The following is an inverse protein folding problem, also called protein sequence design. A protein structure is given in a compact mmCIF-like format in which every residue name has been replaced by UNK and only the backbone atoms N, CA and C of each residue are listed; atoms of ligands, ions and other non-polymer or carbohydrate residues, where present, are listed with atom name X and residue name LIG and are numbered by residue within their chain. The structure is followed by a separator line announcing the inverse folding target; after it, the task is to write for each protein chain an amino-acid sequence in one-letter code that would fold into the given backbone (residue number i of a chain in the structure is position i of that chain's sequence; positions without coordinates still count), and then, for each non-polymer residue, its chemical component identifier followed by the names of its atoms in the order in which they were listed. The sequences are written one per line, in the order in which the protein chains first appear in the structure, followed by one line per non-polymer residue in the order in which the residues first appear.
data_IF_880478198507
#
_entry.id   IF_880478198507
#
_cell.length_a   1.000
_cell.length_b   1.000
_cell.length_c   1.000
_cell.angle_alpha   90.00
_cell.angle_beta   90.00
_cell.angle_gamma   90.00
#
_symmetry.space_group_name_H-M   'P 1'
#
loop_
_entity.id
_entity.type
_entity.pdbx_description
1 polymer ?
#
# COMPACT_ATOMS: atom_id res chain seq x y z
N UNK A 1 32.35 17.66 -2.08
CA UNK A 1 31.65 18.38 -0.88
C UNK A 1 31.18 17.37 0.42
N UNK A 2 31.20 17.61 1.18
CA UNK A 2 31.16 17.24 2.78
C UNK A 2 29.21 17.54 3.24
N UNK A 3 28.49 16.83 3.16
CA UNK A 3 27.68 17.86 4.16
C UNK A 3 27.63 17.11 5.49
N UNK A 4 28.69 16.62 5.87
CA UNK A 4 28.48 16.03 7.30
C UNK A 4 29.63 16.69 7.85
N UNK A 5 31.02 17.61 7.13
CA UNK A 5 31.69 18.15 7.75
C UNK A 5 31.15 19.69 7.40
N UNK A 6 30.28 20.33 6.93
CA UNK A 6 29.76 21.33 6.13
C UNK A 6 30.43 21.92 5.14
N UNK A 7 31.00 21.70 4.83
CA UNK A 7 31.57 21.94 3.44
C UNK A 7 31.99 21.85 2.24
N UNK A 8 31.93 22.69 1.26
CA UNK A 8 31.75 22.66 -0.21
C UNK A 8 32.94 23.49 -0.99
N UNK A 9 33.60 22.78 -2.06
CA UNK A 9 34.82 23.46 -3.14
C UNK A 9 34.65 23.48 -4.27
N UNK A 10 34.70 24.42 -5.21
CA UNK A 10 34.63 24.16 -6.76
C UNK A 10 36.01 23.10 -7.37
N UNK A 11 37.26 23.95 -6.65
CA UNK A 11 38.07 22.98 -7.05
C UNK A 11 38.53 22.46 -5.80
N UNK A 12 39.64 20.55 -5.64
CA UNK A 12 40.28 20.57 -4.59
C UNK A 12 41.26 20.93 -4.09
N UNK A 13 41.77 22.00 -4.48
CA UNK A 13 42.96 22.69 -3.79
C UNK A 13 41.98 24.18 -2.48
N UNK A 14 40.71 24.26 -2.75
CA UNK A 14 40.61 25.66 -2.14
C UNK A 14 40.02 25.31 -0.70
N UNK A 15 39.63 26.11 0.10
CA UNK A 15 39.24 26.14 1.22
C UNK A 15 37.93 25.60 1.76
N UNK A 16 38.21 24.60 2.52
CA UNK A 16 37.32 23.62 3.03
C UNK A 16 36.28 24.41 4.36
N UNK A 17 35.87 25.27 3.99
CA UNK A 17 35.23 26.29 5.09
C UNK A 17 33.80 26.48 4.98
N UNK A 18 33.04 26.37 3.64
CA UNK A 18 31.75 26.47 4.36
C UNK A 18 30.98 25.80 3.28
N UNK A 19 29.82 26.18 2.94
CA UNK A 19 28.51 25.31 1.70
C UNK A 19 28.44 26.28 0.70
N UNK A 20 28.88 27.70 0.73
CA UNK A 20 28.73 28.61 0.37
C UNK A 20 28.77 28.31 -1.77
N UNK A 21 29.63 27.53 -2.20
CA UNK A 21 30.13 27.56 -3.16
C UNK A 21 28.99 26.65 -3.72
N UNK A 22 28.09 25.92 -3.01
CA UNK A 22 27.13 24.81 -3.24
C UNK A 22 25.86 25.98 -3.34
N UNK A 23 26.05 26.47 -2.70
CA UNK A 23 23.91 27.54 -2.68
C UNK A 23 24.05 28.22 -3.75
N UNK A 24 25.65 28.69 -3.99
CA UNK A 24 25.67 29.89 -5.06
C UNK A 24 25.72 29.07 -6.69
N UNK A 25 26.17 27.58 -6.61
CA UNK A 25 25.90 26.74 -7.75
C UNK A 25 24.78 26.42 -7.99
N UNK A 26 23.75 26.63 -6.97
CA UNK A 26 21.97 26.04 -7.06
C UNK A 26 21.64 27.42 -7.36
N UNK A 27 21.66 28.89 -6.95
CA UNK A 27 21.12 29.80 -7.47
C UNK A 27 21.70 30.46 -8.92
N UNK A 28 22.99 29.69 -9.53
CA UNK A 28 23.30 30.05 -10.78
C UNK A 28 22.85 29.01 -11.76
N UNK A 29 22.35 27.92 -11.30
CA UNK A 29 22.18 26.86 -12.25
C UNK A 29 20.67 26.50 -12.47
N UNK A 30 20.11 26.75 -11.43
CA UNK A 30 18.35 26.33 -11.14
C UNK A 30 17.84 27.74 -11.09
N UNK A 31 17.01 27.43 -12.62
CA UNK A 31 15.99 28.19 -13.02
C UNK A 31 15.02 28.92 -12.29
N UNK A 32 15.02 29.80 -11.99
CA UNK A 32 13.57 30.65 -10.88
C UNK A 32 12.34 30.09 -11.74
N UNK A 33 11.33 29.64 -11.14
CA UNK A 33 10.13 29.42 -11.64
C UNK A 33 9.60 30.06 -12.62
N UNK A 34 8.70 29.81 -13.57
CA UNK A 34 8.03 30.83 -14.98
C UNK A 34 6.84 30.99 -14.09
N UNK A 35 6.45 32.35 -13.38
CA UNK A 35 4.96 32.56 -12.74
C UNK A 35 4.99 34.21 -13.88
N UNK A 36 3.64 33.53 -13.95
CA UNK A 36 2.81 33.99 -14.55
C UNK A 36 1.15 34.77 -13.93
N UNK A 37 1.15 35.71 -13.25
CA UNK A 37 0.05 36.50 -12.74
C UNK A 37 -0.82 37.33 -13.39
N UNK A 38 -0.50 37.10 -14.69
CA UNK A 38 -1.66 37.83 -15.43
C UNK A 38 -2.70 37.45 -16.19
N UNK A 39 -2.49 35.81 -15.87
CA UNK A 39 -3.22 35.07 -16.83
C UNK A 39 -4.62 34.54 -15.76
N UNK A 40 -5.26 33.94 -16.30
CA UNK A 40 -6.67 33.25 -15.22
C UNK A 40 -6.34 32.18 -14.02
N UNK A 41 -6.99 32.20 -13.02
CA UNK A 41 -6.25 31.56 -12.33
C UNK A 41 -6.28 30.14 -12.64
N UNK A 42 -5.20 29.02 -12.13
CA UNK A 42 -5.27 28.01 -12.24
C UNK A 42 -4.72 27.03 -11.46
N UNK A 43 -4.97 26.24 -10.60
CA UNK A 43 -4.46 25.02 -9.98
C UNK A 43 -4.46 23.59 -10.02
N UNK A 44 -3.41 22.76 -9.97
CA UNK A 44 -3.69 21.40 -10.48
C UNK A 44 -3.75 20.67 -8.99
N UNK A 45 -5.08 20.07 -8.62
CA UNK A 45 -5.15 19.34 -7.10
C UNK A 45 -4.54 18.22 -7.04
N UNK A 46 -3.21 18.12 -6.34
CA UNK A 46 -2.28 16.92 -6.45
C UNK A 46 -2.42 15.85 -4.78
N UNK A 47 -3.29 16.87 -3.79
CA UNK A 47 -3.48 16.11 -2.64
C UNK A 47 -4.31 16.34 -2.27
N UNK A 48 -5.47 15.23 -1.46
CA UNK A 48 -6.81 15.62 -0.67
C UNK A 48 -6.54 15.29 0.87
N UNK A 49 -7.03 15.95 1.45
CA UNK A 49 -6.60 16.49 2.60
C UNK A 49 -8.42 17.02 3.52
N UNK A 50 -8.98 16.43 4.45
CA UNK A 50 -9.50 16.59 5.57
C UNK A 50 -9.39 17.33 6.94
N UNK A 51 -10.05 18.62 6.91
CA UNK A 51 -9.71 18.92 8.11
C UNK A 51 -11.47 18.83 8.54
N UNK A 52 -11.36 18.86 10.13
CA UNK A 52 -12.62 19.00 11.02
C UNK A 52 -13.36 20.01 11.07
N UNK A 53 -12.72 21.24 10.68
CA UNK A 53 -13.58 22.03 10.80
C UNK A 53 -14.16 22.88 9.65
N UNK A 54 -13.18 22.31 8.09
CA UNK A 54 -13.35 23.18 7.02
C UNK A 54 -13.77 21.87 6.00
N UNK A 55 -14.20 20.20 6.81
CA UNK A 55 -14.00 19.43 5.60
C UNK A 55 -12.70 19.11 4.31
N UNK A 56 -13.17 18.98 3.11
CA UNK A 56 -12.75 18.45 2.00
C UNK A 56 -11.75 19.50 2.20
N UNK A 57 -10.59 19.39 1.52
CA UNK A 57 -9.54 20.35 1.32
C UNK A 57 -8.90 19.74 0.36
N UNK A 58 -8.27 20.48 -0.90
CA UNK A 58 -7.73 20.40 -1.82
C UNK A 58 -6.33 20.84 -2.07
N UNK A 59 -5.22 20.49 -2.34
CA UNK A 59 -4.00 20.56 -1.66
C UNK A 59 -2.90 21.02 -3.44
N UNK A 60 -2.44 22.06 -3.35
CA UNK A 60 -1.62 21.78 -5.05
C UNK A 60 -0.65 23.08 -5.52
N UNK A 61 -0.17 23.22 -6.60
CA UNK A 61 0.01 24.35 -6.99
C UNK A 61 -0.77 25.02 -7.77
N UNK A 62 -0.26 26.54 -7.51
CA UNK A 62 -0.94 27.51 -8.33
C UNK A 62 -0.12 27.49 -9.40
N UNK A 63 -0.28 26.82 -10.92
CA UNK A 63 0.40 27.33 -11.95
C UNK A 63 0.38 28.57 -12.86
N UNK A 64 -1.45 29.37 -12.91
CA UNK A 64 -0.84 30.04 -13.27
C UNK A 64 -2.33 31.49 -12.51
N UNK A 65 -2.00 32.60 -12.38
CA UNK A 65 -2.95 33.60 -12.03
C UNK A 65 -2.65 33.81 -10.38
N UNK A 66 -3.80 34.21 -9.99
CA UNK A 66 -3.96 34.55 -8.54
C UNK A 66 -5.60 34.56 -8.01
N UNK A 67 -5.86 33.93 -7.26
CA UNK A 67 -7.08 33.57 -6.09
C UNK A 67 -7.17 34.35 -5.15
N UNK A 68 -8.43 34.73 -4.62
CA UNK A 68 -8.75 35.25 -3.72
C UNK A 68 -10.13 34.61 -2.94
N UNK A 69 -10.12 34.70 -1.35
CA UNK A 69 -11.63 34.26 -0.49
C UNK A 69 -12.52 34.79 -1.71
N UNK A 70 -13.61 34.09 -1.79
CA UNK A 70 -14.51 34.04 -2.38
C UNK A 70 -14.82 34.25 -3.97
N UNK A 71 -13.93 33.96 -4.25
CA UNK A 71 -13.89 33.86 -5.83
C UNK A 71 -14.56 33.23 -6.29
N UNK A 72 -15.34 32.98 -7.01
CA UNK A 72 -16.16 31.95 -8.23
C UNK A 72 -15.03 31.18 -8.77
N UNK A 73 -14.74 29.43 -8.88
CA UNK A 73 -14.21 28.87 -9.83
C UNK A 73 -14.86 27.78 -10.09
N UNK A 74 -14.49 26.93 -11.47
CA UNK A 74 -15.09 25.96 -11.63
C UNK A 74 -13.68 24.54 -11.57
N UNK A 75 -14.39 23.45 -11.52
CA UNK A 75 -13.19 22.20 -11.08
C UNK A 75 -13.21 21.28 -12.82
N UNK A 76 -12.44 20.99 -13.38
CA UNK A 76 -12.45 20.65 -14.63
C UNK A 76 -11.60 19.41 -14.65
N UNK A 77 -12.18 17.80 -14.99
CA UNK A 77 -11.33 16.86 -15.32
C UNK A 77 -10.39 16.45 -16.32
N UNK A 78 -10.14 15.76 -16.19
CA UNK A 78 -8.62 15.78 -17.25
C UNK A 78 -9.85 15.84 -18.97
N UNK A 79 -10.53 15.38 -18.91
CA UNK A 79 -10.85 15.82 -20.50
C UNK A 79 -11.65 16.73 -20.77
N UNK A 80 -11.36 17.67 -19.72
CA UNK A 80 -12.13 18.84 -19.71
C UNK A 80 -13.23 19.11 -19.33
N UNK A 81 -13.94 18.35 -18.91
CA UNK A 81 -15.29 18.73 -18.70
C UNK A 81 -15.35 18.91 -17.21
N UNK A 82 -16.32 20.42 -16.72
CA UNK A 82 -16.69 20.67 -15.90
C UNK A 82 -17.15 19.33 -14.40
N UNK A 83 -16.67 19.40 -13.59
CA UNK A 83 -17.43 18.42 -12.27
C UNK A 83 -18.15 19.27 -11.61
N UNK A 84 -17.99 20.36 -11.14
CA UNK A 84 -18.61 21.34 -9.94
C UNK A 84 -18.10 22.30 -10.15
N UNK A 85 -18.90 23.64 -10.08
CA UNK A 85 -18.66 25.23 -9.88
C UNK A 85 -19.29 25.14 -8.57
N UNK A 86 -18.07 26.02 -7.74
CA UNK A 86 -18.14 26.78 -6.04
C UNK A 86 -17.54 28.21 -6.06
N UNK A 87 -17.07 28.40 -4.86
CA UNK A 87 -16.36 29.23 -4.54
C UNK A 87 -15.38 29.18 -3.58
N UNK A 88 -13.83 29.66 -3.19
CA UNK A 88 -12.91 29.47 -2.52
C UNK A 88 -13.80 29.80 -0.76
N UNK A 89 -13.95 29.20 0.18
CA UNK A 89 -14.47 29.70 0.94
C UNK A 89 -13.35 29.70 2.27
N UNK A 90 -11.89 28.88 1.37
CA UNK A 90 -10.79 29.39 2.75
C UNK A 90 -9.52 28.99 1.55
N UNK A 91 -8.71 29.73 1.95
CA UNK A 91 -7.28 29.35 1.30
C UNK A 91 -6.28 29.48 2.46
N UNK A 92 -5.46 28.29 2.55
CA UNK A 92 -4.35 27.89 3.25
C UNK A 92 -2.69 27.85 2.93
N UNK A 93 -1.87 28.63 3.12
CA UNK A 93 -0.08 28.08 2.92
C UNK A 93 0.55 27.52 4.33
N UNK A 94 1.56 27.11 3.29
CA UNK A 94 2.17 26.34 4.17
C UNK A 94 3.36 27.27 4.89
N UNK A 95 3.35 26.79 6.30
CA UNK A 95 4.56 27.94 6.57
C UNK A 95 5.38 26.19 7.62
N UNK A 96 6.64 25.82 6.89
CA UNK A 96 7.03 24.30 7.92
C UNK A 96 5.78 23.71 8.02
N UNK A 97 5.42 22.95 8.73
CA UNK A 97 4.35 22.27 8.86
C UNK A 97 2.89 22.74 9.54
N UNK A 98 2.97 24.28 9.67
CA UNK A 98 1.59 24.57 9.96
C UNK A 98 0.86 25.72 8.87
N UNK A 99 -0.49 24.97 8.43
CA UNK A 99 -1.09 25.94 7.57
C UNK A 99 -1.86 27.20 8.10
N UNK A 100 -1.28 28.34 7.52
CA UNK A 100 -2.00 29.79 7.57
C UNK A 100 -2.63 30.23 6.84
N UNK A 101 -3.83 30.64 7.94
CA UNK A 101 -5.22 31.54 6.42
C UNK A 101 -4.40 32.63 5.64
N UNK A 102 -4.93 32.56 4.36
CA UNK A 102 -4.50 33.35 3.68
C UNK A 102 -5.39 34.30 2.58
N UNK A 103 -5.75 35.96 2.28
CA UNK A 103 -6.94 36.15 1.43
C UNK A 103 -6.48 36.02 0.27
N UNK A 104 -5.02 35.66 -0.29
CA UNK A 104 -4.88 35.17 -1.68
C UNK A 104 -3.95 35.01 -1.96
N UNK A 105 -3.43 34.01 -2.89
CA UNK A 105 -2.63 33.07 -3.43
C UNK A 105 -2.09 33.34 -4.93
N UNK A 106 -0.86 33.41 -5.14
CA UNK A 106 -0.09 33.56 -6.62
C UNK A 106 0.41 32.36 -6.83
N UNK A 107 0.59 32.66 -8.50
CA UNK A 107 1.57 31.76 -9.17
C UNK A 107 2.63 30.98 -8.22
N UNK A 108 2.96 29.94 -8.28
CA UNK A 108 4.11 28.87 -7.65
C UNK A 108 3.62 28.89 -6.19
N UNK A 109 2.83 29.20 -5.60
CA UNK A 109 2.19 29.19 -4.44
C UNK A 109 1.73 28.00 -4.17
N UNK A 110 2.25 27.04 -3.09
CA UNK A 110 1.45 25.68 -2.66
C UNK A 110 0.39 25.86 -1.66
N UNK A 111 -0.63 25.27 -1.93
CA UNK A 111 -1.97 25.69 -0.90
C UNK A 111 -2.67 24.81 -0.76
N UNK A 112 -3.95 25.14 0.05
CA UNK A 112 -4.78 24.28 0.62
C UNK A 112 -5.77 24.86 0.35
N UNK A 113 -6.73 24.76 -0.14
CA UNK A 113 -8.25 25.23 -0.50
C UNK A 113 -9.09 24.64 -0.18
N UNK A 114 -10.56 24.94 0.22
CA UNK A 114 -11.78 24.87 0.90
C UNK A 114 -12.84 25.56 -0.09
N UNK A 115 -13.79 24.38 -0.13
CA UNK A 115 -15.24 25.20 -0.79
C UNK A 115 -15.66 24.36 -1.72
N UNK A 116 -14.94 23.30 -2.22
CA UNK A 116 -15.42 22.20 -3.44
C UNK A 116 -15.68 20.93 -3.06
N UNK A 117 -16.55 20.27 -3.26
CA UNK A 117 -16.88 18.78 -2.60
C UNK A 117 -16.51 17.65 -3.18
N UNK A 118 -17.02 17.99 -4.62
CA UNK A 118 -16.50 16.63 -5.65
C UNK A 118 -15.08 16.47 -5.93
N UNK A 119 -14.95 17.37 -6.40
CA UNK A 119 -13.43 17.43 -6.98
C UNK A 119 -12.44 17.36 -6.23
N UNK A 120 -11.59 16.26 -6.94
CA UNK A 120 -10.53 15.46 -6.81
C UNK A 120 -9.26 15.24 -7.09
N UNK A 121 -8.24 14.24 -6.69
CA UNK A 121 -7.08 14.63 -7.04
C UNK A 121 -6.36 14.42 -8.94
N UNK A 122 -6.01 15.23 -9.60
CA UNK A 122 -5.83 15.34 -10.45
C UNK A 122 -6.69 15.92 -11.42
N UNK A 123 -7.62 16.64 -10.89
CA UNK A 123 -8.46 17.49 -11.59
C UNK A 123 -7.88 19.12 -11.46
N UNK A 124 -8.29 19.53 -12.35
CA UNK A 124 -7.90 21.39 -12.43
C UNK A 124 -9.01 22.70 -11.58
N UNK A 125 -8.59 23.17 -10.90
CA UNK A 125 -9.42 24.49 -9.86
C UNK A 125 -8.86 25.65 -11.23
N UNK A 126 -9.85 25.79 -11.66
CA UNK A 126 -9.69 27.17 -12.61
C UNK A 126 -10.73 28.43 -11.91
N UNK A 127 -10.47 29.57 -13.03
CA UNK A 127 -11.36 31.01 -12.56
C UNK A 127 -12.43 29.95 -13.75
N UNK A 128 -13.69 30.57 -14.15
CA UNK A 128 -15.09 30.12 -15.02
C UNK A 128 -13.91 30.37 -16.23
N UNK A 129 -13.07 30.94 -16.78
CA UNK A 129 -13.26 31.55 -18.14
C UNK A 129 -12.55 30.67 -18.66
N UNK A 130 -11.62 29.50 -17.55
CA UNK A 130 -10.85 28.52 -18.80
C UNK A 130 -11.50 27.26 -18.87
N UNK A 131 -11.08 26.60 -19.80
CA UNK A 131 -12.53 25.50 -20.65
C UNK A 131 -11.16 23.97 -20.85
N UNK A 132 -9.68 24.53 -20.44
CA UNK A 132 -8.60 24.01 -20.97
C UNK A 132 -7.87 23.31 -19.54
N UNK A 133 -8.20 21.76 -19.04
CA UNK A 133 -7.45 21.74 -17.72
C UNK A 133 -5.87 20.99 -17.87
N UNK A 134 -5.11 21.80 -16.66
CA UNK A 134 -3.39 21.61 -16.92
C UNK A 134 -3.83 20.27 -16.66
N UNK A 135 -2.54 19.26 -17.51
CA UNK A 135 -1.88 18.19 -18.10
C UNK A 135 -1.39 17.70 -16.90
N UNK A 136 -2.57 16.19 -16.50
CA UNK A 136 -2.00 15.83 -15.56
C UNK A 136 -1.53 14.62 -15.51
N UNK A 137 -1.29 13.29 -15.14
CA UNK A 137 -0.92 11.78 -15.29
C UNK A 137 -1.97 11.36 -14.60
N UNK A 138 -2.98 10.52 -15.42
CA UNK A 138 -4.23 9.83 -14.34
C UNK A 138 -3.58 9.17 -13.32
N UNK A 139 -4.43 8.85 -12.50
CA UNK A 139 -4.40 7.58 -11.40
C UNK A 139 -4.43 6.26 -11.33
N UNK A 140 -3.81 5.23 -11.46
CA UNK A 140 -3.89 4.28 -11.76
C UNK A 140 -5.36 3.71 -10.65
N UNK A 141 -6.77 2.83 -11.59
CA UNK A 141 -7.49 2.52 -10.77
C UNK A 141 -6.87 0.81 -9.84
N UNK A 142 -7.84 1.15 -8.84
CA UNK A 142 -7.54 0.21 -8.04
C UNK A 142 -7.35 -1.13 -8.67
N UNK A 143 -6.42 -2.44 -8.48
CA UNK A 143 -6.21 -3.57 -8.89
C UNK A 143 -6.99 -4.87 -7.88
N UNK A 144 -6.89 -4.57 -7.13
CA UNK A 144 -6.92 -5.61 -6.15
C UNK A 144 -8.26 -5.12 -4.96
N UNK A 145 -9.04 -6.02 -4.73
CA UNK A 145 -9.71 -5.70 -3.09
C UNK A 145 -9.63 -6.66 -2.46
N UNK A 146 -9.91 -6.28 -1.13
CA UNK A 146 -10.75 -7.24 0.06
C UNK A 146 -11.77 -6.87 1.03
N UNK A 147 -12.73 -8.18 1.16
CA UNK A 147 -13.41 -7.62 1.78
C UNK A 147 -13.12 -7.28 3.49
N UNK A 148 -13.38 -6.66 4.57
CA UNK A 148 -13.54 -5.94 5.88
C UNK A 148 -14.60 -6.29 6.39
N UNK A 149 -14.59 -6.83 7.68
CA UNK A 149 -15.78 -7.82 8.09
C UNK A 149 -15.57 -7.48 9.61
N UNK A 150 -16.54 -7.37 10.74
CA UNK A 150 -16.44 -7.38 11.63
C UNK A 150 -15.73 -8.62 12.18
N UNK A 151 -15.07 -8.68 13.25
CA UNK A 151 -14.52 -10.08 14.14
C UNK A 151 -15.43 -10.96 15.15
N UNK A 152 -16.14 -12.01 14.40
CA UNK A 152 -16.93 -12.36 14.77
C UNK A 152 -16.61 -14.04 15.77
N UNK A 153 -15.17 -13.69 16.01
CA UNK A 153 -14.28 -14.67 16.50
C UNK A 153 -14.45 -15.10 17.79
N UNK A 154 -14.26 -16.18 18.44
CA UNK A 154 -14.35 -16.43 19.78
C UNK A 154 -13.80 -15.88 20.91
N UNK A 155 -12.54 -15.05 19.98
CA UNK A 155 -11.63 -14.40 20.82
C UNK A 155 -12.02 -12.47 20.72
N UNK A 156 -13.06 -12.14 19.54
CA UNK A 156 -13.24 -10.65 19.60
C UNK A 156 -13.65 -10.12 20.64
N UNK A 157 -12.89 -8.42 20.81
CA UNK A 157 -12.96 -7.62 21.93
C UNK A 157 -11.88 -8.14 22.80
N UNK A 158 -10.60 -9.16 22.62
CA UNK A 158 -10.22 -9.25 23.11
C UNK A 158 -8.65 -8.27 22.99
N UNK A 159 -8.36 -7.83 22.13
CA UNK A 159 -7.24 -7.34 21.63
C UNK A 159 -7.22 -5.97 21.18
N UNK A 160 -8.56 -5.34 20.60
CA UNK A 160 -8.83 -3.88 20.40
C UNK A 160 -10.48 -3.85 20.75
N UNK A 161 -10.21 -2.34 20.92
CA UNK A 161 -12.12 -1.95 21.39
C UNK A 161 -13.29 -1.43 20.41
N UNK A 162 -12.56 -1.83 19.12
CA UNK A 162 -13.24 -0.97 17.90
C UNK A 162 -13.87 -2.03 17.32
N UNK A 163 -15.35 -2.73 17.96
CA UNK A 163 -15.40 -3.89 16.95
C UNK A 163 -16.76 -4.13 16.48
N UNK A 164 -17.36 -2.90 16.19
CA UNK A 164 -18.62 -2.78 15.19
C UNK A 164 -18.24 -2.62 14.03
N UNK A 165 -19.31 -2.76 13.22
CA UNK A 165 -19.14 -2.10 11.80
C UNK A 165 -19.43 -0.91 11.80
N UNK A 166 -20.37 -0.09 12.46
CA UNK A 166 -20.24 1.56 12.46
C UNK A 166 -18.73 2.02 12.59
N UNK A 167 -18.16 1.79 13.32
CA UNK A 167 -17.14 2.05 13.61
C UNK A 167 -16.16 1.73 12.32
N UNK A 168 -16.02 0.69 12.07
CA UNK A 168 -15.23 0.19 10.73
C UNK A 168 -15.99 1.11 9.68
N UNK A 169 -16.97 1.34 9.42
CA UNK A 169 -17.35 1.82 7.89
C UNK A 169 -17.07 2.92 8.31
N UNK A 170 -17.51 4.13 9.08
CA UNK A 170 -17.14 5.82 9.18
C UNK A 170 -15.56 5.65 9.23
N UNK A 171 -14.34 4.50 9.38
CA UNK A 171 -12.96 4.79 9.37
C UNK A 171 -12.99 5.01 7.74
N UNK A 172 -13.12 3.48 7.24
CA UNK A 172 -13.12 3.29 5.94
C UNK A 172 -13.83 4.21 5.12
N UNK A 173 -14.45 4.85 5.08
CA UNK A 173 -15.29 6.17 4.36
C UNK A 173 -14.02 7.04 4.61
N UNK A 174 -13.75 7.53 5.94
CA UNK A 174 -12.92 8.30 5.49
C UNK A 174 -11.39 8.44 4.97
N UNK A 175 -10.98 6.84 4.74
CA UNK A 175 -9.74 6.61 4.30
C UNK A 175 -10.16 6.75 2.42
N UNK A 176 -11.22 6.76 2.36
CA UNK A 176 -11.66 6.82 0.72
C UNK A 176 -11.96 8.34 0.45
N UNK A 177 -12.24 8.84 1.30
CA UNK A 177 -12.25 10.42 1.15
C UNK A 177 -11.09 11.48 0.97
N UNK A 178 -9.95 10.95 1.83
CA UNK A 178 -8.71 11.09 1.81
C UNK A 178 -7.63 10.84 0.76
N UNK A 179 -7.92 9.73 0.27
CA UNK A 179 -7.11 8.39 -0.57
C UNK A 179 -7.57 8.23 -1.52
N UNK A 180 -7.50 8.83 -2.70
CA UNK A 180 -7.60 8.44 -3.76
C UNK A 180 -7.38 7.78 -4.94
N UNK A 181 -6.51 6.44 -3.96
CA UNK A 181 -6.25 5.18 -4.67
C UNK A 181 -6.61 4.28 -4.06
N UNK A 182 -7.19 4.53 -3.08
CA UNK A 182 -8.59 3.83 -2.17
C UNK A 182 -10.06 3.47 -2.74
N UNK A 183 -10.90 2.76 -2.71
CA UNK A 183 -12.17 2.97 -2.87
C UNK A 183 -13.05 2.19 -2.25
N UNK A 184 -14.11 2.88 -1.37
CA UNK A 184 -14.92 1.73 -0.58
C UNK A 184 -16.34 1.68 -1.52
N UNK A 185 -16.62 0.53 -0.68
CA UNK A 185 -17.85 -0.15 -1.64
C UNK A 185 -18.65 -0.93 -0.24
N UNK A 186 -19.93 -0.90 -0.13
CA UNK A 186 -20.52 -1.97 0.86
C UNK A 186 -21.19 -2.65 -0.17
N UNK A 187 -21.48 -4.08 0.87
CA UNK A 187 -22.08 -5.09 0.22
C UNK A 187 -23.84 -4.78 0.95
N UNK A 188 -24.79 -5.60 -0.21
CA UNK A 188 -26.28 -5.68 -0.37
C UNK A 188 -26.67 -5.68 1.39
N UNK A 189 -25.60 -6.74 2.33
CA UNK A 189 -26.35 -7.27 3.65
C UNK A 189 -25.47 -6.07 4.44
N UNK A 190 -25.29 -5.06 4.24
CA UNK A 190 -24.31 -4.01 5.13
C UNK A 190 -23.52 -4.81 6.14
N UNK A 191 -22.90 -6.01 6.02
CA UNK A 191 -22.19 -6.60 6.76
C UNK A 191 -20.41 -6.66 6.71
N UNK A 192 -20.37 -5.87 5.49
CA UNK A 192 -18.69 -6.34 4.92
C UNK A 192 -18.64 -4.98 4.28
N UNK A 193 -17.84 -4.35 4.19
CA UNK A 193 -17.30 -3.72 3.55
C UNK A 193 -15.80 -3.77 2.46
N UNK A 194 -16.12 -3.25 1.35
CA UNK A 194 -15.11 -3.98 -0.04
C UNK A 194 -14.36 -2.58 -0.21
N UNK A 195 -12.72 -3.00 0.10
CA UNK A 195 -11.90 -1.69 0.01
C UNK A 195 -11.16 -2.19 -1.35
N UNK A 196 -11.30 -1.80 -2.73
CA UNK A 196 -9.88 -1.49 -3.64
C UNK A 196 -8.57 -0.71 -3.18
N UNK A 197 -7.66 -1.51 -3.74
CA UNK A 197 -6.44 -0.66 -3.64
C UNK A 197 -5.69 -1.13 -4.60
N UNK A 198 -4.39 -0.53 -4.86
CA UNK A 198 -3.09 -0.76 -5.81
C UNK A 198 -2.59 -2.11 -5.73
N UNK A 199 -2.74 -2.49 -4.79
CA UNK A 199 -1.62 -3.73 -4.39
C UNK A 199 -1.63 -4.05 -2.87
N UNK A 200 -1.01 -5.31 -2.81
CA UNK A 200 -1.33 -6.47 -0.86
C UNK A 200 -0.41 -5.11 -0.02
N UNK A 201 0.50 -4.32 -0.51
CA UNK A 201 1.30 -3.28 0.15
C UNK A 201 0.38 -2.26 0.93
N UNK A 202 -0.48 -1.85 -0.03
CA UNK A 202 -1.32 -0.59 0.18
C UNK A 202 -2.36 -0.90 1.18
N UNK A 203 -2.87 -1.87 0.90
CA UNK A 203 -4.29 -2.80 1.76
C UNK A 203 -3.77 -3.35 2.87
N UNK A 204 -2.54 -3.60 3.19
CA UNK A 204 -1.83 -4.01 4.55
C UNK A 204 -1.62 -3.08 5.29
N UNK A 205 -1.03 -2.04 4.96
CA UNK A 205 -0.82 -1.00 5.70
C UNK A 205 -1.72 0.11 6.23
N UNK A 206 -2.79 -0.06 5.34
CA UNK A 206 -4.69 0.11 6.13
C UNK A 206 -5.12 -0.68 7.09
N UNK A 207 -4.56 -2.00 7.25
CA UNK A 207 -5.57 -2.79 8.03
C UNK A 207 -4.22 -2.55 9.42
N UNK A 208 -2.93 -2.71 8.91
CA UNK A 208 -1.97 -2.54 10.18
C UNK A 208 -2.48 -1.13 10.74
N UNK A 209 -2.82 -0.10 9.93
CA UNK A 209 -3.29 1.19 10.56
C UNK A 209 -4.29 1.28 11.69
N UNK A 210 -5.06 0.34 11.15
CA UNK A 210 -6.94 0.25 11.77
C UNK A 210 -6.44 -0.29 13.00
N UNK A 211 -5.33 -1.38 12.93
CA UNK A 211 -5.23 -2.59 14.07
C UNK A 211 -4.29 -1.76 15.05
N UNK A 212 -3.40 -0.50 14.52
CA UNK A 212 -2.84 0.23 15.62
C UNK A 212 -3.46 1.21 16.67
N UNK A 213 -4.92 1.23 15.17
CA UNK A 213 -5.71 2.71 16.28
C UNK A 213 -7.07 1.91 17.27
N UNK A 214 -6.86 0.27 17.54
CA UNK A 214 -7.45 -0.68 18.21
C UNK A 214 -9.30 -1.20 17.67
N UNK A 215 -9.18 -1.08 16.40
CA UNK A 215 -9.64 -2.22 15.46
C UNK A 215 -9.47 -3.49 15.37
N UNK A 216 -10.51 -4.58 15.67
CA UNK A 216 -10.41 -5.71 15.20
C UNK A 216 -11.09 -6.18 14.03
N UNK A 217 -10.72 -6.68 13.35
CA UNK A 217 -10.87 -6.87 11.65
C UNK A 217 -11.00 -8.07 11.36
N UNK A 218 -12.55 -8.75 10.65
CA UNK A 218 -12.08 -10.08 9.82
C UNK A 218 -11.59 -10.07 8.89
N UNK A 219 -10.68 -10.28 7.56
CA UNK A 219 -10.68 -10.21 6.25
C UNK A 219 -10.69 -11.29 5.55
N UNK A 220 -11.22 -10.89 3.91
CA UNK A 220 -10.75 -11.59 3.11
C UNK A 220 -9.57 -12.08 2.82
N UNK A 221 -9.27 -13.06 1.80
CA UNK A 221 -8.59 -13.31 0.91
C UNK A 221 -8.74 -12.03 0.14
N UNK A 222 -7.20 -11.28 -0.56
CA UNK A 222 -7.25 -10.03 -1.56
C UNK A 222 -7.66 -11.29 -2.94
N UNK A 223 -8.80 -10.41 -3.63
CA UNK A 223 -8.87 -10.65 -4.94
C UNK A 223 -8.76 -9.41 -6.04
N UNK A 224 -8.39 -9.88 -7.24
CA UNK A 224 -7.93 -9.09 -8.44
C UNK A 224 -9.45 -8.43 -8.31
N UNK A 225 -9.79 -6.95 -9.21
CA UNK A 225 -10.70 -6.88 -9.77
C UNK A 225 -11.34 -6.57 -11.48
N UNK A 226 -12.16 -7.50 -11.29
CA UNK A 226 -12.36 -8.03 -12.94
C UNK A 226 -13.11 -6.55 -13.80
N UNK A 227 -12.90 -6.15 -14.86
CA UNK A 227 -14.08 -5.40 -15.33
C UNK A 227 -14.28 -6.40 -16.57
N UNK A 228 -16.03 -5.73 -16.83
CA UNK A 228 -15.98 -6.75 -18.15
C UNK A 228 -16.26 -5.26 -19.24
N UNK A 229 -15.30 -6.28 -20.33
CA UNK A 229 -15.40 -4.74 -21.44
C UNK A 229 -16.19 -5.70 -22.55
N UNK A 230 -17.07 -5.35 -23.23
CA UNK A 230 -17.56 -5.83 -24.74
C UNK A 230 -18.25 -7.46 -24.23
N UNK A 231 -18.59 -7.95 -23.24
CA UNK A 231 -18.91 -8.60 -22.52
C UNK A 231 -17.92 -9.57 -22.84
N UNK A 232 -16.89 -9.60 -22.77
CA UNK A 232 -15.57 -10.31 -22.01
C UNK A 232 -14.96 -9.73 -20.61
N UNK A 233 -14.90 -10.81 -19.35
CA UNK A 233 -14.26 -11.10 -18.17
C UNK A 233 -12.96 -10.47 -18.53
N UNK A 234 -12.58 -9.24 -18.17
CA UNK A 234 -11.17 -9.00 -18.12
C UNK A 234 -10.34 -8.63 -16.86
N UNK A 235 -9.56 -9.23 -16.59
CA UNK A 235 -8.37 -8.83 -15.51
C UNK A 235 -7.76 -7.83 -15.32
N UNK A 236 -7.16 -7.42 -14.15
CA UNK A 236 -5.40 -6.39 -14.85
C UNK A 236 -4.65 -7.31 -15.19
N UNK A 237 -3.51 -6.37 -15.75
CA UNK A 237 -2.28 -6.62 -15.88
C UNK A 237 -1.11 -5.81 -15.42
N UNK A 238 -0.45 -6.29 -15.03
CA UNK A 238 0.79 -5.37 -14.62
C UNK A 238 2.07 -5.65 -15.50
N UNK A 239 2.94 -4.42 -15.68
CA UNK A 239 4.42 -4.42 -16.68
C UNK A 239 5.24 -5.20 -15.05
N UNK A 240 5.84 -5.60 -15.29
CA UNK A 240 6.77 -6.56 -14.29
C UNK A 240 8.18 -6.29 -14.83
N UNK A 241 9.04 -5.62 -14.14
CA UNK A 241 10.46 -5.32 -14.56
C UNK A 241 11.61 -5.86 -13.56
N UNK A 242 12.28 -6.74 -13.51
CA UNK A 242 12.87 -7.69 -12.34
C UNK A 242 14.34 -7.39 -13.09
N UNK A 243 15.33 -7.18 -11.92
CA UNK A 243 17.18 -7.23 -12.26
C UNK A 243 17.30 -8.48 -11.20
N UNK A 244 17.74 -9.48 -11.56
CA UNK A 244 18.62 -10.58 -10.96
C UNK A 244 19.65 -11.11 -11.45
N UNK A 245 20.48 -11.26 -10.41
CA UNK A 245 21.81 -11.57 -10.95
C UNK A 245 21.38 -13.15 -11.68
N UNK A 246 22.72 -13.47 -12.88
CA UNK A 246 22.09 -14.19 -14.16
C UNK A 246 21.81 -16.02 -13.96
N UNK A 247 22.66 -15.87 -12.38
CA UNK A 247 22.02 -17.18 -11.88
C UNK A 247 20.65 -17.63 -11.04
N UNK A 248 20.14 -16.99 -11.45
CA UNK A 248 18.69 -16.87 -10.73
C UNK A 248 17.88 -16.88 -11.63
N UNK A 249 17.91 -15.94 -13.43
CA UNK A 249 17.12 -15.85 -14.20
C UNK A 249 16.42 -17.01 -14.65
N UNK A 250 17.14 -18.20 -14.65
CA UNK A 250 16.20 -19.30 -15.25
C UNK A 250 14.91 -19.83 -14.02
N UNK A 251 15.12 -19.97 -12.98
CA UNK A 251 14.28 -19.90 -11.55
C UNK A 251 12.76 -18.48 -11.71
N UNK A 252 13.54 -17.55 -11.98
CA UNK A 252 12.63 -16.07 -11.76
C UNK A 252 11.86 -16.87 -13.10
N UNK A 253 12.09 -16.77 -14.30
CA UNK A 253 11.04 -17.32 -15.64
C UNK A 253 10.85 -18.44 -15.68
N UNK A 254 11.38 -19.59 -14.91
CA UNK A 254 10.05 -20.75 -14.69
C UNK A 254 8.98 -20.03 -13.69
N UNK A 255 9.35 -19.38 -12.72
CA UNK A 255 7.82 -18.80 -11.70
C UNK A 255 6.96 -18.04 -12.30
N UNK A 256 7.45 -17.14 -13.26
CA UNK A 256 6.63 -15.91 -13.53
C UNK A 256 6.06 -16.77 -14.93
N UNK A 257 6.49 -17.75 -15.73
CA UNK A 257 5.78 -18.78 -16.49
C UNK A 257 4.53 -19.85 -15.89
N UNK A 258 4.66 -19.99 -15.31
CA UNK A 258 3.77 -20.75 -13.86
C UNK A 258 2.58 -20.18 -13.74
N UNK A 259 2.72 -18.14 -13.31
CA UNK A 259 1.63 -17.26 -13.27
C UNK A 259 1.07 -16.78 -14.45
N UNK A 260 1.42 -17.42 -15.47
CA UNK A 260 0.60 -16.88 -16.90
C UNK A 260 1.30 -15.49 -17.52
N UNK A 261 2.72 -15.56 -16.99
CA UNK A 261 3.24 -13.97 -17.22
C UNK A 261 3.92 -14.35 -18.54
N UNK A 262 3.45 -13.75 -19.75
CA UNK A 262 4.32 -13.30 -20.99
C UNK A 262 5.83 -12.23 -20.67
N UNK A 263 6.73 -12.89 -21.25
CA UNK A 263 8.34 -12.29 -20.92
C UNK A 263 8.12 -11.44 -22.73
N UNK A 264 8.28 -10.18 -22.27
CA UNK A 264 8.65 -9.28 -23.23
C UNK A 264 9.92 -9.19 -23.87
N UNK A 265 10.61 -8.90 -22.87
CA UNK A 265 12.28 -8.54 -23.09
C UNK A 265 13.26 -9.68 -22.18
N UNK A 266 14.43 -9.58 -22.56
CA UNK A 266 15.64 -9.87 -21.94
C UNK A 266 16.52 -9.48 -21.96
N UNK A 267 17.12 -8.39 -21.21
CA UNK A 267 18.74 -8.39 -21.69
C UNK A 267 19.55 -8.30 -20.17
N UNK A 268 21.15 -8.09 -20.67
CA UNK A 268 22.01 -7.73 -19.77
C UNK A 268 21.91 -6.26 -19.02
N UNK A 269 22.23 -6.17 -17.89
CA UNK A 269 22.00 -4.89 -17.02
C UNK A 269 23.34 -4.64 -16.25
N UNK A 270 24.35 -4.56 -16.41
CA UNK A 270 25.88 -4.49 -16.01
C UNK A 270 26.21 -5.75 -15.89
N UNK A 271 27.39 -6.26 -15.20
CA UNK A 271 28.25 -7.24 -15.41
C UNK A 271 28.16 -8.26 -15.37
N UNK A 272 27.28 -8.55 -13.53
CA UNK A 272 26.36 -10.01 -13.63
C UNK A 272 24.78 -9.86 -13.65
N UNK A 273 24.17 -8.99 -14.16
CA UNK A 273 22.49 -9.00 -13.91
C UNK A 273 21.91 -8.69 -15.16
N UNK A 274 21.09 -9.76 -14.90
CA UNK A 274 19.77 -10.13 -16.35
C UNK A 274 18.65 -9.13 -15.81
N UNK A 275 18.15 -8.27 -16.52
CA UNK A 275 16.98 -7.62 -16.55
C UNK A 275 15.84 -7.89 -17.31
N UNK A 276 14.85 -8.55 -16.88
CA UNK A 276 13.63 -9.29 -17.32
C UNK A 276 12.09 -8.24 -17.59
N UNK A 277 11.70 -8.78 -18.10
CA UNK A 277 10.17 -7.97 -18.26
C UNK A 277 9.24 -8.63 -18.91
N UNK A 278 8.18 -8.48 -18.11
CA UNK A 278 7.00 -9.49 -18.33
C UNK A 278 5.30 -8.49 -18.07
N UNK A 279 4.67 -8.76 -18.74
CA UNK A 279 3.26 -8.72 -18.77
C UNK A 279 2.37 -10.30 -18.38
N UNK A 280 2.18 -9.52 -16.47
CA UNK A 280 1.46 -10.52 -15.98
C UNK A 280 -0.03 -10.50 -15.67
N UNK A 281 -0.63 -11.37 -15.15
CA UNK A 281 -2.25 -10.49 -14.73
C UNK A 281 -1.85 -10.56 -13.51
N UNK A 282 -2.47 -9.87 -12.77
CA UNK A 282 -1.80 -8.94 -11.25
C UNK A 282 -2.19 -10.19 -10.16
N UNK A 283 -3.43 -11.43 -10.39
CA UNK A 283 -3.31 -11.69 -9.57
C UNK A 283 -2.52 -13.35 -9.16
N UNK A 284 -1.53 -13.31 -10.81
CA UNK A 284 -0.51 -14.54 -10.63
C UNK A 284 0.72 -13.87 -9.70
N UNK A 285 0.93 -12.92 -9.37
CA UNK A 285 2.14 -12.14 -8.20
C UNK A 285 1.17 -11.64 -7.24
N UNK A 286 -0.37 -12.32 -6.98
CA UNK A 286 -0.11 -11.83 -5.40
C UNK A 286 0.77 -13.21 -4.59
N UNK A 287 1.51 -12.35 -3.42
CA UNK A 287 2.33 -13.26 -2.50
C UNK A 287 3.87 -13.65 -3.57
N UNK A 288 3.79 -13.31 -4.67
CA UNK A 288 4.82 -13.49 -5.42
C UNK A 288 6.21 -12.73 -4.55
N UNK A 289 6.06 -11.37 -3.94
CA UNK A 289 7.51 -10.62 -3.38
C UNK A 289 7.87 -11.97 -2.75
N UNK A 290 7.80 -12.47 -1.48
CA UNK A 290 8.09 -13.31 -0.63
C UNK A 290 8.84 -14.68 -1.12
N UNK A 291 8.12 -15.32 -2.24
CA UNK A 291 9.24 -15.98 -2.62
C UNK A 291 10.01 -16.09 -3.57
N UNK A 292 10.30 -14.43 -4.56
CA UNK A 292 10.98 -13.90 -5.34
C UNK A 292 12.58 -13.81 -4.28
N UNK A 293 12.14 -12.86 -3.62
CA UNK A 293 13.48 -12.84 -2.33
C UNK A 293 14.15 -13.70 -1.80
N UNK A 294 13.42 -15.07 -1.55
CA UNK A 294 13.87 -16.53 -1.18
C UNK A 294 14.71 -16.65 -2.03
N UNK A 295 13.95 -17.16 -3.09
CA UNK A 295 14.31 -17.96 -4.76
C UNK A 295 15.69 -16.75 -5.25
N UNK A 296 15.88 -15.65 -4.79
CA UNK A 296 16.90 -14.76 -5.31
C UNK A 296 18.18 -14.25 -3.91
N UNK A 297 17.59 -14.81 -3.31
CA UNK A 297 18.31 -14.58 -1.73
C UNK A 297 18.60 -12.99 -1.51
N UNK A 298 17.61 -12.29 -1.60
CA UNK A 298 17.28 -11.19 -1.39
C UNK A 298 18.02 -10.05 -2.09
N UNK A 299 18.84 -10.58 -3.32
CA UNK A 299 19.44 -9.52 -4.09
C UNK A 299 18.73 -9.51 -5.15
N UNK A 300 17.39 -9.89 -6.03
CA UNK A 300 16.86 -9.27 -7.02
C UNK A 300 15.84 -8.17 -6.51
N UNK A 301 15.72 -7.35 -7.41
CA UNK A 301 14.91 -6.30 -7.45
C UNK A 301 13.61 -6.46 -8.27
N UNK A 302 12.48 -6.42 -7.59
CA UNK A 302 11.30 -6.65 -8.61
C UNK A 302 10.10 -5.35 -8.33
N UNK A 303 9.96 -4.76 -9.60
CA UNK A 303 9.45 -3.71 -10.08
C UNK A 303 7.74 -3.85 -10.52
N UNK A 304 6.86 -3.23 -10.35
CA UNK A 304 5.53 -3.91 -11.01
C UNK A 304 4.51 -2.75 -10.69
N UNK A 305 4.01 -2.09 -12.11
CA UNK A 305 3.31 -0.83 -12.78
C UNK A 305 2.22 -1.62 -13.39
N UNK A 306 0.71 -1.21 -13.02
CA UNK A 306 -0.19 -1.26 -13.88
C UNK A 306 0.13 -0.97 -15.49
N UNK A 307 -0.87 -1.96 -15.96
CA UNK A 307 -0.72 -1.66 -17.61
C UNK A 307 -1.54 -1.93 -18.17
N UNK A 308 -2.63 -2.46 -17.89
CA UNK A 308 -3.83 -3.04 -19.17
C UNK A 308 -5.03 -4.16 -18.26
N UNK A 309 -6.29 -4.14 -18.77
CA UNK A 309 -7.41 -5.03 -18.63
C UNK A 309 -7.19 -5.73 -19.52
N UNK A 310 -7.15 -6.73 -19.14
CA UNK A 310 -6.89 -8.13 -20.78
C UNK A 310 -7.90 -9.04 -20.65
N UNK A 311 -8.30 -10.13 -21.12
CA UNK A 311 -8.98 -11.15 -20.85
C UNK A 311 -8.52 -12.27 -20.32
N UNK A 312 -9.26 -13.25 -19.09
CA UNK A 312 -8.96 -13.77 -18.51
C UNK A 312 -8.44 -14.84 -18.68
N UNK A 313 -7.23 -15.25 -18.23
CA UNK A 313 -6.10 -15.92 -18.92
C UNK A 313 -6.35 -17.49 -18.38
N UNK A 314 -7.06 -17.82 -17.90
CA UNK A 314 -7.92 -18.99 -17.44
C UNK A 314 -7.26 -18.95 -15.51
N UNK A 315 -7.04 -20.51 -15.16
CA UNK A 315 -6.95 -20.93 -13.48
C UNK A 315 -5.34 -20.75 -13.28
N UNK A 316 -5.06 -20.41 -12.30
CA UNK A 316 -3.99 -20.04 -12.06
C UNK A 316 -3.66 -21.07 -10.26
N UNK A 317 -2.76 -21.73 -10.35
CA UNK A 317 -2.97 -22.69 -8.90
C UNK A 317 -2.44 -21.67 -7.82
N UNK A 318 -3.26 -21.02 -7.19
CA UNK A 318 -3.13 -20.22 -5.93
C UNK A 318 -2.65 -20.33 -4.84
N UNK A 319 -2.90 -22.31 -4.13
CA UNK A 319 -2.52 -22.50 -3.36
C UNK A 319 -1.49 -23.51 -2.64
N UNK A 320 -0.22 -22.87 -2.82
CA UNK A 320 1.39 -23.75 -1.93
C UNK A 320 0.96 -24.52 -0.94
N UNK A 321 0.23 -23.97 0.06
CA UNK A 321 0.47 -24.31 1.58
C UNK A 321 -0.90 -24.78 2.25
N UNK A 322 -1.11 -26.03 2.85
CA UNK A 322 -2.16 -26.01 3.94
C UNK A 322 -2.35 -25.25 4.97
N UNK A 323 -3.56 -25.50 6.04
CA UNK A 323 -3.44 -24.30 6.67
C UNK A 323 -3.14 -25.84 7.83
N UNK A 324 -2.58 -25.15 9.57
CA UNK A 324 -2.48 -26.13 10.44
C UNK A 324 -4.02 -25.14 11.43
N UNK A 325 -5.10 -25.84 11.51
CA UNK A 325 -6.33 -26.07 12.19
C UNK A 325 -6.50 -26.52 13.58
N UNK A 326 -6.36 -25.79 14.62
CA UNK A 326 -7.00 -25.84 16.11
C UNK A 326 -7.57 -26.70 15.79
N UNK A 327 -7.73 -27.76 17.00
CA UNK A 327 -8.80 -29.15 17.16
C UNK A 327 -9.74 -28.69 18.48
N UNK A 328 -8.91 -27.67 19.17
CA UNK A 328 -9.53 -27.67 20.56
C UNK A 328 -9.44 -26.03 21.28
N UNK A 329 -10.25 -25.66 22.14
CA UNK A 329 -10.39 -24.67 23.00
C UNK A 329 -9.35 -24.17 24.50
N UNK A 330 -8.39 -22.94 24.12
CA UNK A 330 -7.39 -23.04 25.38
C UNK A 330 -6.46 -22.28 24.90
N UNK A 331 -4.99 -22.49 25.84
CA UNK A 331 -3.84 -21.67 25.56
C UNK A 331 -2.87 -22.59 24.97
N UNK A 332 -1.98 -22.22 23.81
CA UNK A 332 -1.26 -23.35 22.81
C UNK A 332 -0.04 -23.69 24.04
N UNK A 333 0.14 -24.88 24.06
CA UNK A 333 1.53 -24.96 25.07
C UNK A 333 2.86 -25.71 24.29
N UNK A 334 4.26 -24.92 24.71
CA UNK A 334 5.14 -25.06 24.37
C UNK A 334 5.47 -26.42 23.83
N UNK A 335 5.54 -27.24 24.28
CA UNK A 335 5.69 -28.71 23.93
C UNK A 335 5.01 -29.21 22.52
N UNK A 336 3.41 -28.97 22.59
CA UNK A 336 2.67 -29.06 21.49
C UNK A 336 3.51 -28.53 20.08
N UNK A 337 3.52 -27.27 20.31
CA UNK A 337 3.85 -26.44 19.25
C UNK A 337 5.40 -26.91 18.84
N UNK A 338 6.20 -27.46 19.53
CA UNK A 338 7.83 -28.17 19.46
C UNK A 338 7.28 -29.49 18.93
N UNK A 339 6.62 -30.18 18.75
CA UNK A 339 5.98 -31.07 18.09
C UNK A 339 5.59 -31.26 16.97
N UNK A 340 4.86 -29.68 16.66
CA UNK A 340 4.35 -29.72 15.38
C UNK A 340 5.15 -29.19 14.26
N UNK A 341 6.15 -28.21 15.60
CA UNK A 341 6.78 -27.50 14.00
C UNK A 341 7.33 -28.19 12.92
N UNK A 342 7.75 -29.10 13.00
CA UNK A 342 8.24 -30.48 11.63
C UNK A 342 7.02 -30.20 10.15
N UNK A 343 5.56 -30.02 11.16
CA UNK A 343 4.83 -29.91 9.92
C UNK A 343 4.37 -28.46 9.62
N UNK A 344 4.76 -27.19 9.87
CA UNK A 344 4.67 -26.19 9.25
C UNK A 344 5.37 -25.20 10.08
N UNK A 345 5.09 -23.73 9.64
CA UNK A 345 5.31 -22.65 10.31
C UNK A 345 4.39 -22.36 10.97
N UNK A 346 4.14 -21.76 12.73
CA UNK A 346 3.24 -21.60 12.93
C UNK A 346 3.28 -20.08 13.50
N UNK A 347 1.84 -19.58 13.35
CA UNK A 347 1.40 -18.38 13.41
C UNK A 347 1.39 -17.95 15.17
N UNK A 348 1.35 -18.81 15.62
CA UNK A 348 0.83 -18.44 17.43
C UNK A 348 2.53 -19.00 18.35
N UNK A 349 2.27 -18.20 19.41
CA UNK A 349 3.35 -18.86 20.72
C UNK A 349 2.52 -19.25 21.74
N UNK A 350 3.99 -19.64 22.75
CA UNK A 350 3.21 -20.44 23.98
C UNK A 350 2.56 -19.45 24.66
N UNK A 351 1.14 -20.02 24.99
CA UNK A 351 0.05 -18.88 26.38
C UNK A 351 -1.07 -18.24 25.00
N UNK A 352 -0.72 -18.46 24.01
CA UNK A 352 -1.74 -17.77 22.74
C UNK A 352 -2.98 -18.29 23.03
N UNK A 353 -4.43 -17.88 23.21
CA UNK A 353 -5.29 -18.27 23.21
C UNK A 353 -5.48 -18.56 22.14
N UNK A 354 -6.18 -19.69 21.58
CA UNK A 354 -7.18 -20.69 20.32
C UNK A 354 -7.96 -21.26 20.69
N UNK A 355 -8.69 -21.11 19.54
CA UNK A 355 -10.29 -21.61 19.72
C UNK A 355 -10.14 -23.09 18.59
N UNK A 356 -11.24 -23.74 18.61
CA UNK A 356 -11.37 -24.53 17.69
C UNK A 356 -11.67 -24.31 16.10
N UNK A 357 -11.03 -24.48 15.08
CA UNK A 357 -11.00 -23.89 13.86
C UNK A 357 -10.53 -22.90 13.72
N UNK A 358 -9.38 -22.58 14.52
CA UNK A 358 -8.67 -21.08 14.34
C UNK A 358 -7.24 -21.88 13.71
N UNK A 359 -7.27 -21.29 11.86
CA UNK A 359 -5.87 -21.57 11.78
C UNK A 359 -4.65 -20.56 12.64
N UNK A 360 -3.66 -21.98 12.93
CA UNK A 360 -2.80 -21.74 13.94
C UNK A 360 -1.34 -21.77 13.22
N UNK A 361 -1.17 -21.87 11.72
CA UNK A 361 0.43 -22.28 11.24
C UNK A 361 -0.64 -22.54 9.78
N UNK A 362 0.63 -22.80 9.06
CA UNK A 362 1.15 -23.04 7.55
C UNK A 362 1.69 -24.10 7.22
N UNK A 363 0.67 -25.22 6.89
CA UNK A 363 1.18 -26.78 6.69
C UNK A 363 2.72 -26.22 5.58
N UNK A 364 3.50 -27.75 5.33
CA UNK A 364 4.61 -27.55 5.15
C UNK A 364 3.86 -28.12 3.37
N UNK A 365 2.79 -28.94 3.54
CA UNK A 365 1.88 -29.45 2.43
C UNK A 365 0.97 -28.62 1.64
N UNK A 366 0.26 -29.04 0.59
CA UNK A 366 -0.72 -28.50 -0.07
C UNK A 366 -2.11 -28.60 0.39
N UNK A 367 -2.32 -29.75 1.44
CA UNK A 367 -3.89 -30.05 2.34
C UNK A 367 -3.48 -29.74 3.67
N UNK A 368 -5.12 -28.83 3.97
CA UNK A 368 -5.30 -28.53 5.59
C UNK A 368 -4.80 -29.79 6.17
N UNK A 369 -4.70 -29.58 7.46
CA UNK A 369 -4.30 -30.57 8.94
C UNK A 369 -4.91 -30.23 10.12
N UNK A 370 -5.62 -30.74 10.87
CA UNK A 370 -6.14 -30.91 12.22
C UNK A 370 -5.23 -30.88 13.29
N UNK A 371 -4.87 -30.17 14.11
CA UNK A 371 -3.99 -30.37 14.90
C UNK A 371 -4.26 -30.04 16.69
N UNK A 372 -3.29 -30.85 17.23
CA UNK A 372 -3.54 -30.23 18.27
C UNK A 372 -2.76 -29.83 19.61
N UNK A 373 -2.68 -28.10 19.32
CA UNK A 373 -1.86 -26.96 19.97
C UNK A 373 -1.47 -27.35 21.75
N UNK A 374 -3.21 -27.81 21.95
CA UNK A 374 -3.02 -27.77 23.38
C UNK A 374 -2.42 -28.94 24.27
N UNK A 375 -1.72 -30.17 23.45
CA UNK A 375 -1.19 -31.26 24.11
C UNK A 375 -0.24 -31.14 24.79
N UNK A 376 -0.28 -31.23 26.33
CA UNK A 376 1.00 -31.29 27.29
C UNK A 376 1.81 -32.08 27.46
N UNK A 377 3.07 -32.05 27.99
CA UNK A 377 3.98 -33.64 28.04
C UNK A 377 2.85 -34.38 29.13
N UNK A 378 2.96 -35.76 28.57
CA UNK A 378 2.27 -36.81 30.23
C UNK A 378 3.90 -36.86 30.79
N UNK A 379 3.73 -36.72 31.90
CA UNK A 379 4.67 -37.24 33.01
C UNK A 379 4.40 -38.83 32.94
N UNK A 380 5.79 -39.34 32.32
CA UNK A 380 5.89 -40.41 32.33
C UNK A 380 7.00 -41.34 33.21
N UNK A 381 6.82 -41.25 34.41
CA UNK A 381 7.98 -42.26 35.37
C UNK A 381 8.62 -40.76 36.00
N UNK A 382 8.62 -40.53 37.45
CA UNK A 382 9.26 -39.83 38.63
C UNK A 382 10.75 -40.45 38.45
N UNK A 383 10.86 -41.29 38.31
CA UNK A 383 12.70 -41.78 38.09
C UNK A 383 13.51 -40.78 36.76
N UNK A 384 13.13 -40.81 36.21
CA UNK A 384 13.68 -39.61 34.77
C UNK A 384 13.77 -38.22 35.12
N UNK A 385 14.08 -37.78 36.13
CA UNK A 385 14.12 -36.31 36.60
C UNK A 385 15.24 -35.26 36.63
N UNK A 386 16.05 -35.97 35.96
CA UNK A 386 16.99 -35.62 35.40
C UNK A 386 17.61 -34.89 34.16
N UNK A 387 17.09 -34.63 33.38
CA UNK A 387 17.41 -33.88 31.88
C UNK A 387 15.98 -33.42 31.43
N UNK A 388 15.38 -32.35 31.72
CA UNK A 388 14.13 -31.96 30.83
C UNK A 388 15.12 -31.32 29.46
N UNK A 389 15.02 -31.89 28.63
CA UNK A 389 15.78 -31.41 26.86
C UNK A 389 15.30 -29.79 27.11
N UNK A 390 15.90 -28.68 27.02
CA UNK A 390 15.23 -27.33 26.91
C UNK A 390 14.30 -27.32 25.43
N UNK A 391 13.12 -26.97 25.51
CA UNK A 391 12.57 -26.82 24.02
C UNK A 391 13.07 -26.16 23.40
N UNK A 392 13.48 -26.13 22.00
CA UNK A 392 13.62 -24.90 21.26
C UNK A 392 12.33 -24.54 20.34
N UNK A 393 11.91 -23.55 20.36
CA UNK A 393 10.52 -23.35 19.35
C UNK A 393 10.78 -22.25 18.61
N UNK A 394 11.14 -22.30 17.25
CA UNK A 394 11.11 -21.80 16.00
C UNK A 394 9.85 -20.45 16.23
N UNK A 395 10.64 -19.42 16.00
CA UNK A 395 9.59 -18.19 15.54
C UNK A 395 8.31 -18.09 15.18
N UNK A 396 7.61 -17.78 15.94
CA UNK A 396 6.08 -17.69 15.03
C UNK A 396 6.24 -16.67 14.14
N UNK A 397 5.43 -17.42 12.91
CA UNK A 397 5.45 -16.36 11.40
C UNK A 397 4.54 -15.40 12.00
N UNK A 398 4.76 -14.38 12.42
CA UNK A 398 4.19 -13.00 12.53
C UNK A 398 4.25 -11.65 11.76
N UNK A 399 3.44 -11.09 11.20
CA UNK A 399 3.03 -9.58 10.66
C UNK A 399 3.31 -8.58 11.11
N UNK A 400 4.47 -7.64 10.97
CA UNK A 400 4.62 -6.87 12.11
C UNK A 400 4.61 -5.24 10.29
N UNK A 401 4.57 -4.43 10.69
CA UNK A 401 4.78 -3.09 9.74
C UNK A 401 6.09 -2.75 9.29
N UNK A 402 7.46 -3.41 9.85
CA UNK A 402 8.47 -3.40 9.35
C UNK A 402 8.28 -4.29 8.18
N UNK A 403 7.84 -5.28 8.65
CA UNK A 403 8.21 -6.83 7.27
C UNK A 403 6.74 -6.42 6.13
N UNK A 404 6.26 -4.90 6.15
CA UNK A 404 5.41 -4.72 4.88
C UNK A 404 5.99 -3.61 4.60
N UNK A 405 6.87 -2.93 5.35
CA UNK A 405 7.45 -1.62 4.33
C UNK A 405 9.10 -2.67 3.95
N UNK A 406 9.35 -3.46 4.29
CA UNK A 406 10.83 -4.27 3.82
C UNK A 406 10.36 -4.72 2.64
#
# INVERSE_FOLDING_TARGET
ASGRSGWCVNDLSDDRSSLTPLLNKIISHVPSPDVDNTRPFAMLSTLLDYDPYLGRCLIGRVEQGSAKINDSVHALNLSGKIIETGRLTKLLKFEGTKKITVNSVNTGDIVCIAGLSITSVSDTICSTDIETPIKSTPIDPPTMSINIMVNDSPLAGTEGKKVTSTLIRNRLIAEAETNVAITFSENQNKDSFEIGGRGELQLGVLIETMRREGFELSLSRPKVVYKDVEGTKCEPYEEVTIDVDEEFSSIVIDNMNQRKADMLDMRKSGVDKTRLLFIAPSRGLIGYQSKFLTDTRGTGVLNRVFHSYKPFKGEITERRAGALISTGNGKAIAYAIWKLQDRGVMFVKHQTPVYQGMVVGEHTRDNDLEINVLKGKQLTNVRASGSDEAVNLTAPRTVSYTHLRA
#
